data_IF_477302410997
#
_entry.id   IF_477302410997
#
_cell.length_a   1.000
_cell.length_b   1.000
_cell.length_c   1.000
_cell.angle_alpha   90.00
_cell.angle_beta   90.00
_cell.angle_gamma   90.00
#
_symmetry.space_group_name_H-M   'P 1'
#
loop_
_entity.id
_entity.type
_entity.pdbx_description
1 polymer ?
#
# COMPACT_ATOMS: atom_id res chain seq x y z
N UNK A 1 5.54 19.59 7.86
CA UNK A 1 5.50 19.79 6.47
C UNK A 1 4.64 18.89 5.78
N UNK A 2 3.69 18.56 6.51
CA UNK A 2 1.87 17.82 5.93
C UNK A 2 1.47 18.66 5.50
N UNK A 3 0.72 20.03 6.61
CA UNK A 3 -0.37 21.24 6.29
C UNK A 3 -0.36 21.79 5.05
N UNK A 4 0.98 22.14 4.29
CA UNK A 4 1.35 22.55 3.06
C UNK A 4 0.79 21.53 1.67
N UNK A 5 1.05 20.33 2.19
CA UNK A 5 -0.21 19.70 0.91
C UNK A 5 -1.35 19.51 0.73
N UNK A 6 -2.02 19.67 2.16
CA UNK A 6 -3.38 19.35 2.09
C UNK A 6 -3.92 21.08 2.29
N UNK A 7 -3.24 21.92 2.02
CA UNK A 7 -3.72 23.31 1.80
C UNK A 7 -3.58 23.89 0.29
N UNK A 8 -2.59 23.21 -0.22
CA UNK A 8 -2.92 23.67 -1.99
C UNK A 8 -3.67 22.96 -2.84
N UNK A 9 -4.71 22.25 -2.32
CA UNK A 9 -5.58 21.47 -3.01
C UNK A 9 -6.95 21.99 -3.41
N UNK A 10 -7.33 22.97 -2.83
CA UNK A 10 -8.45 24.16 -2.36
C UNK A 10 -8.52 24.41 -3.74
N UNK A 11 -7.04 25.19 -4.09
CA UNK A 11 -7.24 26.03 -5.53
C UNK A 11 -6.99 24.95 -7.03
N UNK A 12 -7.34 24.07 -6.66
CA UNK A 12 -6.52 23.22 -8.51
C UNK A 12 -8.06 23.38 -8.63
N UNK A 13 -8.30 22.87 -10.27
CA UNK A 13 -9.31 22.89 -11.04
C UNK A 13 -9.91 21.46 -10.89
N UNK A 14 -11.02 21.25 -11.15
CA UNK A 14 -11.53 19.69 -11.25
C UNK A 14 -10.75 18.65 -12.40
N UNK A 15 -10.55 19.04 -13.32
CA UNK A 15 -9.18 18.77 -14.18
C UNK A 15 -7.96 17.92 -13.33
N UNK A 16 -7.26 19.06 -12.61
CA UNK A 16 -6.03 18.69 -11.89
C UNK A 16 -6.37 17.98 -11.00
N UNK A 17 -7.12 18.08 -10.27
CA UNK A 17 -8.12 16.73 -9.29
C UNK A 17 -7.71 15.59 -9.17
N UNK A 18 -8.65 15.09 -11.09
CA UNK A 18 -9.03 13.80 -11.47
C UNK A 18 -7.25 13.65 -12.03
N UNK A 19 -6.76 14.20 -12.32
CA UNK A 19 -5.22 13.67 -12.75
C UNK A 19 -4.49 13.40 -12.06
N UNK A 20 -4.51 14.25 -10.61
CA UNK A 20 -3.82 13.85 -9.39
C UNK A 20 -4.09 12.49 -8.59
N UNK A 21 -5.38 12.40 -9.00
CA UNK A 21 -5.80 10.93 -8.35
C UNK A 21 -5.23 10.11 -9.53
N UNK A 22 -5.15 10.18 -10.37
CA UNK A 22 -5.26 8.88 -11.65
C UNK A 22 -3.82 8.74 -11.45
N UNK A 23 -2.67 9.49 -11.47
CA UNK A 23 -1.27 9.49 -10.73
C UNK A 23 -1.28 8.63 -9.34
N UNK A 24 -2.03 9.31 -8.39
CA UNK A 24 -1.78 8.64 -7.16
C UNK A 24 -2.50 7.09 -6.68
N UNK A 25 -3.15 6.48 -7.69
CA UNK A 25 -3.49 5.24 -7.96
C UNK A 25 -2.66 4.11 -9.06
N UNK A 26 -1.82 4.90 -9.54
CA UNK A 26 -0.53 4.75 -10.09
C UNK A 26 0.55 3.84 -9.29
N UNK A 27 0.63 5.35 -8.67
CA UNK A 27 1.75 5.14 -7.84
C UNK A 27 1.30 4.26 -6.86
N UNK A 28 0.19 4.05 -6.39
CA UNK A 28 -0.08 3.13 -5.20
C UNK A 28 -0.22 1.25 -5.88
N UNK A 29 -0.37 1.60 -7.07
CA UNK A 29 -0.19 0.15 -7.54
C UNK A 29 1.35 -0.56 -7.70
N UNK A 30 2.12 0.53 -8.13
CA UNK A 30 3.41 0.43 -7.85
C UNK A 30 4.05 0.01 -6.71
N UNK A 31 3.22 0.86 -5.22
CA UNK A 31 3.93 0.74 -4.30
C UNK A 31 3.30 -0.74 -3.91
N UNK A 32 2.59 -1.32 -4.46
CA UNK A 32 1.38 -2.67 -4.02
C UNK A 32 2.60 -3.97 -4.46
N UNK A 33 2.49 -3.72 -5.68
CA UNK A 33 3.84 -4.70 -6.20
C UNK A 33 4.94 -4.76 -5.31
N UNK A 34 6.01 -3.40 -5.13
CA UNK A 34 6.85 -3.46 -3.78
C UNK A 34 6.80 -4.05 -2.30
N UNK A 35 5.58 -3.89 -2.43
CA UNK A 35 5.45 -4.97 -1.14
C UNK A 35 5.13 -6.02 -1.37
N UNK A 36 4.83 -6.70 -2.50
CA UNK A 36 4.31 -8.40 -2.67
C UNK A 36 5.54 -8.63 -3.18
N UNK A 37 6.91 -8.07 -3.90
CA UNK A 37 8.03 -8.38 -3.99
C UNK A 37 9.06 -8.40 -3.06
N UNK A 38 8.59 -7.54 -1.77
CA UNK A 38 9.42 -7.83 -0.29
C UNK A 38 8.55 -9.22 0.38
N UNK A 39 6.80 -9.67 0.04
CA UNK A 39 6.75 -10.41 0.93
C UNK A 39 6.93 -11.97 -0.10
N UNK A 40 7.12 -12.08 -1.68
CA UNK A 40 7.54 -13.00 -2.01
C UNK A 40 8.97 -13.60 -1.68
N UNK A 41 9.98 -12.39 -1.42
CA UNK A 41 11.55 -13.23 -1.17
C UNK A 41 11.45 -13.30 0.50
N UNK A 42 10.27 -12.69 1.47
CA UNK A 42 10.11 -13.09 2.63
C UNK A 42 9.62 -14.54 2.79
N UNK A 43 8.88 -15.02 2.31
CA UNK A 43 7.69 -16.74 1.71
C UNK A 43 9.17 -17.42 1.56
N UNK A 44 10.15 -17.30 0.68
CA UNK A 44 11.18 -17.91 0.20
C UNK A 44 10.64 -19.72 -0.23
N UNK A 45 11.64 -20.52 0.27
CA UNK A 45 11.35 -22.11 0.38
C UNK A 45 10.37 -22.27 1.34
N UNK A 46 9.37 -21.30 2.15
CA UNK A 46 7.89 -21.66 1.96
C UNK A 46 6.61 -22.16 1.94
N UNK A 47 6.89 -21.63 0.32
CA UNK A 47 6.21 -21.89 -1.04
C UNK A 47 6.07 -23.79 -1.11
N UNK A 48 7.10 -24.28 -1.17
CA UNK A 48 7.10 -25.77 -0.60
C UNK A 48 6.57 -26.47 0.00
N UNK A 49 6.32 -26.03 1.13
CA UNK A 49 5.01 -26.57 1.87
C UNK A 49 3.35 -26.70 1.87
N UNK A 50 3.16 -26.33 0.24
CA UNK A 50 2.21 -26.20 -0.37
C UNK A 50 1.87 -27.63 -1.00
N UNK A 51 3.10 -28.35 -0.88
CA UNK A 51 3.14 -30.20 -1.30
C UNK A 51 3.14 -31.08 0.38
N UNK A 52 2.17 -30.48 1.55
CA UNK A 52 2.28 -31.10 2.85
C UNK A 52 0.92 -30.63 2.82
N UNK A 53 0.02 -31.62 2.95
CA UNK A 53 -1.70 -31.46 2.88
C UNK A 53 -1.91 -30.39 4.27
N UNK A 54 -2.94 -29.87 5.36
CA UNK A 54 -3.34 -29.24 6.34
C UNK A 54 -1.98 -29.23 7.50
N UNK A 55 -0.90 -29.72 7.75
CA UNK A 55 -0.40 -29.52 8.09
C UNK A 55 1.16 -28.79 7.72
N UNK A 56 1.46 -28.72 6.09
CA UNK A 56 2.09 -27.86 6.11
C UNK A 56 1.58 -26.41 5.66
N UNK A 57 0.07 -26.18 5.73
CA UNK A 57 -0.66 -25.05 5.69
C UNK A 57 -0.41 -24.41 6.79
N UNK A 58 -0.79 -25.08 7.87
CA UNK A 58 -0.73 -24.32 9.66
C UNK A 58 0.78 -24.12 9.59
N UNK A 59 1.94 -25.14 9.75
CA UNK A 59 3.07 -24.21 9.67
C UNK A 59 3.97 -23.05 8.20
N UNK A 60 3.19 -23.64 7.11
CA UNK A 60 3.71 -22.06 6.66
C UNK A 60 2.88 -21.01 7.32
N UNK A 61 1.40 -20.92 7.94
CA UNK A 61 1.31 -19.71 8.37
C UNK A 61 1.66 -19.49 9.69
N UNK A 62 2.10 -20.32 10.61
CA UNK A 62 2.52 -20.20 11.67
C UNK A 62 4.12 -18.99 11.70
N UNK A 63 4.76 -19.84 10.58
CA UNK A 63 6.42 -19.30 9.80
C UNK A 63 5.87 -17.34 9.18
N UNK A 64 4.94 -17.55 8.11
CA UNK A 64 4.85 -16.44 8.29
C UNK A 64 4.57 -14.98 9.11
N UNK A 65 3.79 -16.01 9.74
CA UNK A 65 3.23 -14.68 10.79
C UNK A 65 4.42 -14.29 11.71
N UNK A 66 5.68 -14.84 12.01
CA UNK A 66 6.72 -14.60 12.60
C UNK A 66 8.10 -13.95 12.04
N UNK A 67 7.87 -14.24 10.49
CA UNK A 67 8.66 -13.30 10.04
C UNK A 67 8.12 -12.49 9.25
N UNK A 68 6.41 -11.97 9.46
CA UNK A 68 5.48 -10.71 9.18
C UNK A 68 6.18 -10.07 10.56
N UNK A 69 6.26 -10.03 11.60
CA UNK A 69 6.58 -10.02 12.66
C UNK A 69 7.97 -9.21 12.75
N UNK A 70 9.01 -9.93 11.88
CA UNK A 70 10.49 -9.21 12.25
C UNK A 70 10.41 -7.77 11.49
N UNK A 71 11.13 -7.02 12.70
CA UNK A 71 11.75 -5.62 12.50
C UNK A 71 12.30 -5.60 10.95
N UNK A 72 13.02 -6.43 10.57
CA UNK A 72 13.35 -6.25 9.17
C UNK A 72 12.54 -6.29 8.01
N UNK A 73 11.38 -6.98 7.73
CA UNK A 73 10.41 -6.74 7.08
C UNK A 73 9.33 -5.45 7.53
N UNK A 74 9.38 -5.52 8.70
CA UNK A 74 8.03 -4.23 9.11
C UNK A 74 8.74 -2.59 8.53
N UNK A 75 10.35 -2.25 8.61
CA UNK A 75 10.90 -1.58 8.52
C UNK A 75 11.04 -1.06 6.74
N UNK A 76 10.53 -2.32 6.01
CA UNK A 76 10.72 -2.17 4.50
C UNK A 76 9.20 -2.05 4.06
N UNK A 77 8.31 -2.33 5.04
CA UNK A 77 6.90 -2.43 4.22
C UNK A 77 6.03 -1.19 4.99
N UNK A 78 6.37 -0.81 6.29
CA UNK A 78 5.60 0.10 7.14
C UNK A 78 5.51 1.14 5.96
N UNK A 79 7.21 1.76 5.83
CA UNK A 79 6.97 3.27 4.67
C UNK A 79 6.13 3.46 3.69
N UNK A 80 6.15 1.92 3.11
CA UNK A 80 5.46 1.74 1.80
C UNK A 80 4.41 2.01 2.37
N UNK A 81 3.53 1.03 3.00
CA UNK A 81 1.92 1.42 3.36
C UNK A 81 1.33 2.32 3.88
N UNK A 82 2.66 3.25 4.54
CA UNK A 82 2.19 4.55 5.21
C UNK A 82 1.72 5.86 3.64
N UNK A 83 2.58 5.62 2.92
CA UNK A 83 2.72 6.26 1.29
C UNK A 83 1.00 5.60 0.92
N UNK A 84 0.99 4.68 0.54
CA UNK A 84 -0.35 4.09 0.22
C UNK A 84 -1.20 4.84 0.86
N UNK A 85 -1.78 4.33 2.29
CA UNK A 85 -2.97 5.11 3.03
C UNK A 85 -2.55 6.90 2.65
N UNK A 86 -1.41 7.68 2.36
CA UNK A 86 -1.08 8.45 3.04
C UNK A 86 -2.07 8.96 1.29
N UNK A 87 -1.85 8.57 0.07
CA UNK A 87 -2.42 8.40 -1.23
C UNK A 87 -3.84 7.95 -1.52
N UNK A 88 -4.48 6.76 -0.74
CA UNK A 88 -5.90 6.91 -0.78
C UNK A 88 -6.86 7.72 0.07
N UNK A 89 -6.07 8.14 1.33
CA UNK A 89 -6.90 9.65 1.64
C UNK A 89 -6.68 10.55 0.95
N UNK A 90 -5.98 10.81 0.15
CA UNK A 90 -5.88 12.20 -0.76
C UNK A 90 -6.77 12.06 -1.77
N UNK A 91 -6.90 10.67 -2.19
CA UNK A 91 -7.86 10.48 -3.46
C UNK A 91 -9.25 10.75 -2.52
N UNK A 92 -9.35 10.29 -1.64
CA UNK A 92 -10.76 10.42 -0.88
C UNK A 92 -11.21 11.69 -0.53
N UNK A 93 -9.98 12.62 -0.51
CA UNK A 93 -10.23 14.11 -0.09
C UNK A 93 -10.57 14.75 -1.54
N UNK A 94 -10.10 14.68 -2.55
CA UNK A 94 -10.14 14.82 -3.69
C UNK A 94 -11.74 14.84 -4.24
N UNK A 95 -11.46 13.38 -4.42
CA UNK A 95 -12.79 12.52 -4.92
C UNK A 95 -14.04 14.03 -4.27
N UNK A 96 -14.28 14.11 -3.09
CA UNK A 96 -14.65 14.75 -2.12
C UNK A 96 -14.84 16.41 -2.63
N UNK A 97 -13.60 17.13 -2.80
CA UNK A 97 -13.71 18.24 -3.48
C UNK A 97 -14.18 18.25 -5.06
N UNK A 98 -14.23 17.49 -5.82
CA UNK A 98 -14.30 17.23 -6.76
C UNK A 98 -16.12 17.58 -6.54
N UNK A 99 -17.09 16.54 -5.80
CA UNK A 99 -17.85 16.34 -6.08
C UNK A 99 -18.80 17.92 -5.57
N UNK A 100 -17.99 18.55 -4.27
CA UNK A 100 -18.54 19.66 -3.72
C UNK A 100 -18.07 21.10 -5.03
N UNK A 101 -17.34 20.79 -6.06
CA UNK A 101 -17.40 21.96 -7.11
C UNK A 101 -17.74 21.84 -8.07
N UNK A 102 -18.88 20.72 -8.47
CA UNK A 102 -19.77 20.29 -9.20
C UNK A 102 -20.76 21.04 -8.90
#
# INVERSE_FOLDING_TARGET
>A
MSEQILKRNLDLTVEELVKQNAQLKVDNKEFYKQVSKIDSRTAGWLRLLWFIPILGWVIYNALMAGRKTNPKYLNQVLPIKEKIARNEFQVIYNEKLIEDKK
#
